data_IF_152324042717
#
_entry.id   IF_152324042717
#
_cell.length_a   1.000
_cell.length_b   1.000
_cell.length_c   1.000
_cell.angle_alpha   90.00
_cell.angle_beta   90.00
_cell.angle_gamma   90.00
#
_symmetry.space_group_name_H-M   'P 1'
#
loop_
_entity.id
_entity.type
_entity.pdbx_description
1 polymer ?
#
# COMPACT_ATOMS: atom_id res chain seq x y z
N UNK A 1 -1.17 -15.19 -53.33
CA UNK A 1 -1.34 -14.27 -53.52
C UNK A 1 -0.61 -13.05 -53.36
N UNK A 2 0.90 -12.64 -54.14
CA UNK A 2 1.97 -12.12 -53.92
C UNK A 2 2.22 -10.63 -53.86
N UNK A 3 3.36 -10.04 -52.65
CA UNK A 3 4.06 -8.90 -52.61
C UNK A 3 3.37 -8.17 -53.67
N UNK A 4 3.57 -6.73 -52.86
CA UNK A 4 3.69 -4.99 -53.67
C UNK A 4 5.11 -4.77 -53.65
N UNK A 5 5.88 -4.81 -54.79
CA UNK A 5 7.38 -3.93 -53.94
C UNK A 5 7.00 -2.37 -54.11
N UNK A 6 8.01 -1.62 -53.42
CA UNK A 6 8.14 -0.39 -53.81
C UNK A 6 9.91 -0.09 -53.56
N UNK A 7 10.77 0.26 -54.67
CA UNK A 7 11.80 0.51 -54.86
C UNK A 7 12.83 1.40 -53.85
N UNK A 8 13.99 1.15 -53.88
CA UNK A 8 15.73 1.56 -52.79
C UNK A 8 15.34 3.02 -53.15
N UNK A 9 15.63 4.18 -52.80
CA UNK A 9 17.00 4.74 -53.25
C UNK A 9 17.69 5.26 -52.07
N UNK A 10 18.90 4.83 -52.35
CA UNK A 10 20.54 5.69 -51.58
C UNK A 10 20.89 6.84 -51.83
N UNK A 11 21.05 7.14 -51.02
CA UNK A 11 21.82 8.46 -51.46
C UNK A 11 22.96 8.85 -50.13
N UNK A 12 23.79 8.53 -49.90
CA UNK A 12 25.27 8.55 -48.84
C UNK A 12 25.45 9.63 -48.37
N UNK A 13 26.09 10.53 -47.48
CA UNK A 13 27.13 11.06 -46.58
C UNK A 13 26.72 11.60 -44.93
N UNK A 14 27.19 10.96 -43.95
CA UNK A 14 28.55 10.89 -43.34
C UNK A 14 28.90 12.46 -42.65
N UNK A 15 29.01 11.94 -41.18
CA UNK A 15 30.05 12.10 -40.27
C UNK A 15 29.94 11.69 -38.58
N UNK A 16 30.94 10.95 -38.35
CA UNK A 16 30.53 10.76 -37.21
C UNK A 16 31.54 11.41 -36.07
N UNK A 17 30.99 11.51 -35.09
CA UNK A 17 31.45 11.82 -33.74
C UNK A 17 32.92 12.94 -33.14
N UNK A 18 33.21 13.55 -31.95
CA UNK A 18 33.07 12.39 -30.95
C UNK A 18 32.52 13.31 -29.71
N UNK A 19 32.67 12.52 -28.81
CA UNK A 19 32.68 12.73 -27.14
C UNK A 19 34.07 13.85 -26.65
N UNK A 20 33.53 14.56 -25.68
CA UNK A 20 34.13 15.09 -25.00
C UNK A 20 34.79 14.86 -23.52
N UNK A 21 35.75 13.81 -22.86
CA UNK A 21 35.74 13.57 -21.50
C UNK A 21 36.64 14.83 -21.11
N UNK A 22 36.44 14.99 -19.63
CA UNK A 22 37.25 15.37 -18.72
C UNK A 22 38.85 15.97 -18.66
N UNK A 23 39.21 17.17 -18.66
CA UNK A 23 40.25 17.29 -18.05
C UNK A 23 40.69 18.01 -16.63
N UNK A 24 41.50 17.94 -15.66
CA UNK A 24 41.77 18.08 -14.55
C UNK A 24 43.17 19.34 -14.91
N UNK A 25 42.98 20.31 -14.05
CA UNK A 25 44.17 21.32 -14.36
C UNK A 25 44.58 21.64 -12.70
N UNK A 26 45.77 21.26 -11.66
CA UNK A 26 45.65 22.09 -10.63
C UNK A 26 46.81 23.41 -11.55
N UNK A 27 46.38 24.24 -10.65
CA UNK A 27 48.03 25.30 -10.09
C UNK A 27 47.32 26.39 -9.02
N UNK A 28 48.02 25.76 -7.58
CA UNK A 28 48.42 27.14 -6.11
C UNK A 28 48.75 28.75 -6.29
N UNK A 29 47.98 29.14 -5.69
CA UNK A 29 48.46 29.61 -4.53
C UNK A 29 47.66 30.55 -3.47
N UNK A 30 47.83 30.51 -2.16
CA UNK A 30 47.89 31.65 -0.98
C UNK A 30 46.48 32.36 -0.74
N UNK A 31 46.06 32.32 0.22
CA UNK A 31 45.08 32.92 1.11
C UNK A 31 45.41 33.89 1.71
N UNK A 32 44.19 34.55 2.16
CA UNK A 32 44.46 35.29 3.17
C UNK A 32 43.45 35.28 4.00
N UNK A 33 43.30 34.96 5.45
CA UNK A 33 42.43 34.88 6.46
C UNK A 33 41.33 36.30 6.69
N UNK A 34 39.64 36.42 6.58
CA UNK A 34 38.75 37.46 7.06
C UNK A 34 38.09 36.43 8.01
N UNK A 35 37.83 36.91 8.82
CA UNK A 35 36.85 36.55 10.11
C UNK A 35 35.41 37.63 9.75
N UNK A 36 34.36 37.16 9.77
CA UNK A 36 33.37 37.62 10.53
C UNK A 36 32.15 36.48 10.02
N UNK A 37 31.25 36.31 11.26
CA UNK A 37 29.94 35.77 12.15
C UNK A 37 29.29 34.48 11.61
N UNK A 38 28.50 33.87 12.89
CA UNK A 38 27.78 32.50 12.38
C UNK A 38 26.45 33.29 11.37
N UNK A 39 26.15 32.52 10.64
CA UNK A 39 24.50 32.58 9.87
C UNK A 39 23.86 31.17 10.74
N UNK A 40 22.41 31.55 11.23
CA UNK A 40 21.34 30.97 11.34
C UNK A 40 21.79 29.07 10.88
N UNK A 41 21.75 28.57 12.11
CA UNK A 41 21.81 27.22 11.39
C UNK A 41 20.28 26.77 10.94
N UNK A 42 20.12 26.57 9.92
CA UNK A 42 18.91 25.77 9.06
C UNK A 42 18.21 24.38 9.95
N UNK A 43 17.01 24.48 10.31
CA UNK A 43 16.86 23.75 11.31
C UNK A 43 15.69 22.70 10.37
N UNK A 44 16.90 21.50 9.54
CA UNK A 44 16.21 20.52 9.18
C UNK A 44 15.33 19.91 9.95
N UNK A 45 14.05 19.77 9.55
CA UNK A 45 13.29 19.01 10.42
C UNK A 45 12.91 18.26 9.68
N UNK A 46 14.08 16.68 9.87
CA UNK A 46 13.43 15.32 9.12
C UNK A 46 12.36 14.91 10.06
N UNK A 47 11.23 14.17 9.41
CA UNK A 47 10.49 13.81 9.69
C UNK A 47 10.75 12.36 10.79
N UNK A 48 11.07 12.65 11.80
CA UNK A 48 11.51 11.41 12.79
C UNK A 48 10.20 10.43 13.30
N UNK A 49 9.30 9.86 12.32
CA UNK A 49 8.26 9.10 12.60
C UNK A 49 7.84 7.90 12.29
N UNK A 50 8.60 7.55 11.11
CA UNK A 50 8.95 6.42 10.61
C UNK A 50 9.86 5.25 11.52
N UNK A 51 10.81 5.34 12.10
CA UNK A 51 11.60 4.45 12.63
C UNK A 51 11.16 4.05 13.85
N UNK A 52 9.79 4.23 15.17
CA UNK A 52 9.54 3.36 16.03
C UNK A 52 8.44 2.70 16.01
N UNK A 53 7.59 1.88 14.72
CA UNK A 53 6.77 1.35 14.49
C UNK A 53 6.66 -0.24 14.95
N UNK A 54 8.02 -0.27 14.74
CA UNK A 54 8.05 -2.02 14.85
C UNK A 54 7.74 -2.93 13.80
N UNK A 55 8.45 -3.91 13.89
CA UNK A 55 8.04 -5.47 12.79
C UNK A 55 6.84 -5.15 12.11
N UNK A 56 5.60 -5.11 12.65
CA UNK A 56 4.45 -5.04 12.41
C UNK A 56 3.88 -4.30 11.69
N UNK A 57 4.54 -3.27 11.24
CA UNK A 57 4.19 -2.18 10.12
C UNK A 57 4.95 -1.97 8.71
N UNK A 58 4.12 -2.93 7.61
CA UNK A 58 4.69 -2.62 6.72
C UNK A 58 4.74 -1.49 5.79
N UNK A 59 5.06 -0.95 4.97
CA UNK A 59 5.36 -0.07 4.19
C UNK A 59 5.05 -0.94 2.81
N UNK A 60 4.59 -0.56 1.46
CA UNK A 60 4.81 -0.56 0.71
C UNK A 60 6.20 0.13 -0.24
N UNK A 61 6.89 -0.47 -0.59
CA UNK A 61 7.71 0.22 -1.32
C UNK A 61 7.87 1.54 -1.92
N UNK A 62 7.91 2.79 -1.81
CA UNK A 62 7.85 4.31 -1.86
C UNK A 62 8.14 4.43 -3.58
N UNK A 63 7.55 3.88 -4.71
CA UNK A 63 8.29 5.19 -5.75
C UNK A 63 6.82 6.36 -6.44
N UNK A 64 7.20 6.63 -7.32
CA UNK A 64 6.71 7.51 -7.95
C UNK A 64 5.11 8.21 -8.32
N UNK A 65 5.14 6.08 -8.70
CA UNK A 65 4.11 6.11 -8.88
C UNK A 65 2.89 5.76 -8.23
N UNK A 66 3.24 5.42 -6.77
CA UNK A 66 2.48 5.63 -5.70
C UNK A 66 2.35 6.96 -5.15
N UNK A 67 3.24 7.69 -5.17
CA UNK A 67 3.33 8.90 -4.58
C UNK A 67 2.09 9.83 -5.69
N UNK A 68 2.29 9.47 -7.07
CA UNK A 68 1.04 10.30 -8.30
C UNK A 68 -0.30 9.70 -7.51
N UNK A 69 -0.60 8.35 -7.44
CA UNK A 69 -1.63 8.27 -6.90
C UNK A 69 -1.90 8.67 -5.97
N UNK A 70 -1.32 8.68 -4.58
CA UNK A 70 -1.85 9.01 -3.99
C UNK A 70 -2.01 10.59 -3.21
N UNK A 71 -1.10 11.58 -4.55
CA UNK A 71 -1.43 12.59 -4.79
C UNK A 71 -2.91 12.87 -5.46
N UNK A 72 -3.09 12.61 -6.47
CA UNK A 72 -4.79 12.64 -7.09
C UNK A 72 -5.60 12.55 -6.39
N UNK A 73 -5.84 11.46 -5.23
CA UNK A 73 -6.67 10.61 -4.11
C UNK A 73 -6.36 11.99 -2.91
N UNK A 74 -5.72 12.89 -2.27
CA UNK A 74 -5.67 13.66 -1.48
C UNK A 74 -5.84 15.44 -2.26
N UNK A 75 -5.96 14.97 -3.83
CA UNK A 75 -6.44 16.35 -4.34
C UNK A 75 -7.43 16.78 -3.90
N UNK A 76 -8.32 17.87 -3.65
CA UNK A 76 -9.62 18.57 -3.71
C UNK A 76 -10.44 18.30 -4.61
N UNK A 77 -9.58 19.02 -6.07
CA UNK A 77 -9.59 19.15 -7.33
C UNK A 77 -10.02 18.23 -8.29
N UNK A 78 -9.35 17.22 -8.16
CA UNK A 78 -9.40 15.63 -9.36
C UNK A 78 -11.15 15.25 -8.94
N UNK A 79 -11.23 14.76 -10.50
CA UNK A 79 -13.16 14.47 -10.85
C UNK A 79 -13.08 13.11 -9.78
N UNK A 80 -14.20 12.80 -9.39
CA UNK A 80 -14.90 11.54 -8.78
C UNK A 80 -13.88 10.35 -9.67
N UNK A 81 -14.30 10.18 -11.09
CA UNK A 81 -13.93 9.10 -11.86
C UNK A 81 -12.38 9.09 -11.74
N UNK A 82 -11.35 10.39 -11.38
CA UNK A 82 -10.23 10.10 -11.76
C UNK A 82 -10.00 8.93 -9.91
N UNK A 83 -10.53 9.55 -8.87
CA UNK A 83 -10.17 9.72 -7.80
C UNK A 83 -10.32 8.33 -7.48
N UNK A 84 -11.35 7.27 -8.40
CA UNK A 84 -11.78 5.98 -7.95
C UNK A 84 -10.89 5.26 -8.91
N UNK A 85 -10.74 5.13 -9.97
CA UNK A 85 -9.81 4.91 -10.38
C UNK A 85 -8.32 5.03 -9.77
N UNK A 86 -7.87 6.36 -9.92
CA UNK A 86 -6.58 6.08 -8.71
C UNK A 86 -6.40 4.98 -7.57
N UNK A 87 -7.64 5.17 -6.59
CA UNK A 87 -8.12 4.34 -5.52
C UNK A 87 -7.87 3.19 -5.94
N UNK A 88 -8.31 2.74 -6.88
CA UNK A 88 -8.25 1.11 -7.26
C UNK A 88 -7.21 0.81 -7.61
N UNK A 89 -6.59 1.36 -8.49
CA UNK A 89 -5.22 1.44 -8.62
C UNK A 89 -3.91 1.07 -7.56
N UNK A 90 -4.24 1.81 -6.65
CA UNK A 90 -3.65 1.69 -5.28
C UNK A 90 -3.91 1.10 -4.38
N UNK A 91 -5.47 0.21 -4.86
CA UNK A 91 -5.57 -0.91 -3.82
C UNK A 91 -5.28 -2.08 -4.46
N UNK A 92 -5.15 -2.22 -5.71
CA UNK A 92 -4.88 -3.21 -6.05
C UNK A 92 -2.99 -3.80 -5.68
N UNK A 93 -2.21 -2.30 -5.85
CA UNK A 93 -1.14 -2.40 -4.90
C UNK A 93 -0.72 -3.34 -4.09
N UNK A 94 -1.76 -2.80 -3.20
CA UNK A 94 -1.56 -2.97 -1.89
C UNK A 94 -2.14 -4.76 -1.24
N UNK A 95 -3.17 -4.74 -2.24
CA UNK A 95 -3.56 -5.77 -2.16
C UNK A 95 -2.96 -7.20 -2.79
N UNK A 96 -2.04 -6.79 -3.52
CA UNK A 96 -0.82 -7.90 -3.70
C UNK A 96 0.14 -7.97 -3.10
N UNK A 97 0.55 -7.02 -2.43
CA UNK A 97 1.70 -6.90 -1.55
C UNK A 97 0.99 -7.78 -0.03
N UNK A 98 -0.05 -7.51 0.20
CA UNK A 98 -1.11 -8.16 1.30
C UNK A 98 -1.18 -9.73 1.05
N UNK A 99 -1.08 -10.14 -0.22
CA UNK A 99 -1.02 -11.54 -0.39
C UNK A 99 0.36 -12.44 -0.44
N UNK A 100 1.33 -11.40 -0.81
CA UNK A 100 2.73 -11.70 -0.85
C UNK A 100 3.15 -12.22 0.94
N UNK A 101 2.48 -11.52 2.00
CA UNK A 101 2.28 -11.89 2.91
C UNK A 101 1.72 -13.77 3.73
N UNK A 102 1.07 -13.63 3.00
CA UNK A 102 0.51 -15.49 3.07
C UNK A 102 1.44 -16.70 3.00
N UNK A 103 1.23 -17.71 3.85
CA UNK A 103 2.14 -18.60 3.77
C UNK A 103 2.05 -19.25 2.23
N UNK A 104 3.18 -19.80 1.97
CA UNK A 104 3.43 -20.37 0.89
C UNK A 104 3.92 -21.89 0.71
N UNK A 105 4.23 -23.10 0.12
CA UNK A 105 4.86 -24.29 0.29
C UNK A 105 5.65 -24.17 -1.25
N UNK A 106 6.79 -24.55 -1.70
CA UNK A 106 8.04 -24.80 -2.61
C UNK A 106 7.43 -26.00 -3.40
N UNK A 107 7.43 -26.00 -4.55
CA UNK A 107 6.99 -27.06 -5.54
C UNK A 107 7.63 -26.92 -6.78
N UNK A 108 8.17 -27.70 -7.46
CA UNK A 108 8.51 -28.21 -8.82
C UNK A 108 7.14 -28.46 -9.73
N UNK A 109 7.35 -27.51 -11.02
CA UNK A 109 6.33 -27.88 -12.33
C UNK A 109 7.21 -28.42 -13.23
N UNK A 110 7.01 -29.00 -14.21
CA UNK A 110 7.16 -29.40 -15.63
C UNK A 110 6.63 -28.68 -16.66
N UNK A 111 7.59 -27.37 -17.08
CA UNK A 111 7.09 -26.55 -18.30
C UNK A 111 6.69 -27.01 -19.68
N UNK A 112 6.10 -26.56 -20.61
CA UNK A 112 5.63 -27.07 -21.57
C UNK A 112 7.12 -27.35 -22.18
N UNK A 113 8.09 -27.17 -22.04
CA UNK A 113 9.19 -27.70 -22.95
C UNK A 113 9.77 -28.38 -22.12
N UNK A 114 9.31 -29.38 -21.01
CA UNK A 114 9.74 -30.39 -20.55
C UNK A 114 10.89 -29.96 -19.10
N UNK A 115 11.15 -28.52 -18.92
CA UNK A 115 12.27 -28.44 -18.20
C UNK A 115 11.35 -28.55 -17.02
N UNK A 116 12.11 -28.17 -15.77
CA UNK A 116 11.71 -28.40 -14.12
C UNK A 116 11.88 -27.04 -13.71
N UNK A 117 10.73 -26.48 -13.46
CA UNK A 117 10.85 -25.15 -12.78
C UNK A 117 10.23 -25.11 -11.10
N UNK A 118 11.20 -24.68 -10.32
CA UNK A 118 11.37 -24.51 -8.88
C UNK A 118 10.21 -23.16 -9.13
N UNK A 119 9.82 -23.28 -8.04
CA UNK A 119 8.48 -22.19 -7.77
C UNK A 119 7.37 -22.70 -6.36
N UNK A 120 6.74 -21.59 -6.60
CA UNK A 120 5.73 -21.36 -4.92
C UNK A 120 4.41 -21.52 -5.10
N UNK A 121 3.62 -21.96 -4.47
CA UNK A 121 2.09 -22.54 -4.04
C UNK A 121 1.71 -21.99 -2.99
N UNK A 122 0.88 -20.79 -3.20
CA UNK A 122 0.14 -20.12 -2.29
C UNK A 122 -1.01 -21.23 -1.09
N UNK A 123 -1.01 -21.42 0.07
CA UNK A 123 -1.66 -22.00 0.60
C UNK A 123 -3.27 -21.44 0.70
N UNK A 124 -3.93 -22.72 0.62
CA UNK A 124 -5.70 -22.46 0.89
C UNK A 124 -5.91 -21.97 2.71
N UNK A 125 -7.06 -21.58 2.28
CA UNK A 125 -7.51 -21.33 3.66
C UNK A 125 -7.32 -19.45 3.76
N UNK A 126 -7.35 -18.79 3.01
CA UNK A 126 -7.50 -17.45 3.35
C UNK A 126 -9.08 -16.73 3.15
N UNK A 127 -9.13 -15.54 3.74
CA UNK A 127 -10.41 -14.97 3.76
C UNK A 127 -9.66 -13.63 3.48
N UNK A 128 -10.71 -12.41 2.81
CA UNK A 128 -11.28 -11.29 3.25
C UNK A 128 -11.99 -10.66 4.33
N UNK A 129 -11.86 -10.01 4.85
CA UNK A 129 -12.77 -9.30 6.46
C UNK A 129 -12.78 -7.51 5.38
N UNK A 130 -14.08 -7.06 4.85
CA UNK A 130 -13.82 -5.95 5.06
C UNK A 130 -14.88 -4.88 6.19
N UNK A 131 -14.34 -3.95 7.03
CA UNK A 131 -15.47 -3.18 7.47
C UNK A 131 -15.80 -1.79 6.75
N UNK A 132 -16.95 -2.04 7.25
CA UNK A 132 -18.18 -1.02 6.47
C UNK A 132 -17.78 0.22 6.74
N UNK A 133 -18.36 1.49 5.73
CA UNK A 133 -18.22 1.13 4.37
C UNK A 133 -17.17 1.40 3.65
N UNK A 134 -15.97 1.94 3.99
CA UNK A 134 -14.63 2.41 3.31
C UNK A 134 -14.33 1.09 2.99
N UNK A 135 -14.17 0.09 4.11
CA UNK A 135 -13.84 -1.05 3.54
C UNK A 135 -14.13 -2.35 2.35
N UNK A 136 -15.07 -2.29 2.13
CA UNK A 136 -15.92 -2.36 1.04
C UNK A 136 -15.33 -2.27 -0.46
N UNK A 137 -14.61 -1.23 -0.59
CA UNK A 137 -14.03 -0.47 -1.80
C UNK A 137 -12.38 -1.44 -2.22
N UNK A 138 -12.15 -2.11 -1.25
CA UNK A 138 -11.06 -3.18 -1.25
C UNK A 138 -11.49 -4.94 -1.95
N UNK A 139 -12.71 -4.30 -1.54
CA UNK A 139 -12.84 -6.45 -2.20
C UNK A 139 -13.34 -6.46 -3.33
N UNK A 140 -13.20 -5.29 -4.44
CA UNK A 140 -13.26 -5.66 -5.83
C UNK A 140 -11.61 -5.81 -6.35
N UNK A 141 -10.77 -5.30 -5.54
CA UNK A 141 -9.11 -4.97 -5.84
C UNK A 141 -8.63 -7.23 -5.60
N UNK A 142 -9.30 -7.41 -4.49
CA UNK A 142 -9.51 -8.20 -3.68
C UNK A 142 -9.89 -10.00 -4.50
N UNK A 143 -11.23 -9.87 -5.03
CA UNK A 143 -11.29 -10.70 -5.82
C UNK A 143 -10.61 -10.57 -7.26
N UNK A 144 -10.45 -9.55 -7.73
CA UNK A 144 -9.66 -9.21 -9.00
C UNK A 144 -8.13 -10.15 -8.97
N UNK A 145 -7.74 -9.82 -7.63
CA UNK A 145 -5.95 -11.10 -7.68
C UNK A 145 -7.01 -12.65 -7.11
N UNK A 146 -7.49 -13.00 -6.61
CA UNK A 146 -7.96 -14.12 -5.35
C UNK A 146 -9.58 -14.48 -6.24
N UNK A 147 -10.05 -14.93 -7.13
CA UNK A 147 -11.41 -15.34 -7.56
C UNK A 147 -12.30 -16.19 -6.22
N UNK A 148 -11.71 -17.01 -5.93
CA UNK A 148 -12.26 -17.99 -4.88
C UNK A 148 -12.13 -17.50 -3.75
N UNK A 149 -12.01 -16.17 -2.99
CA UNK A 149 -11.83 -15.70 -2.09
C UNK A 149 -13.29 -15.58 -1.20
N UNK A 150 -13.26 -15.56 0.22
CA UNK A 150 -14.48 -15.81 0.46
C UNK A 150 -14.38 -14.33 1.34
N UNK A 151 -15.53 -13.54 1.67
CA UNK A 151 -15.55 -12.09 2.16
C UNK A 151 -16.21 -12.26 3.59
N UNK A 152 -16.01 -11.81 4.23
CA UNK A 152 -16.90 -11.35 6.02
C UNK A 152 -16.95 -9.37 5.43
N UNK A 153 -17.53 -9.37 6.43
CA UNK A 153 -17.67 -7.82 6.97
C UNK A 153 -18.15 -7.67 8.21
N UNK A 154 -17.95 -6.64 8.75
CA UNK A 154 -18.11 -6.11 10.14
C UNK A 154 -18.58 -4.53 9.57
N UNK A 155 -19.68 -4.18 10.32
CA UNK A 155 -20.46 -3.02 10.60
C UNK A 155 -20.03 -2.49 12.18
N UNK A 156 -19.22 -1.17 11.84
CA UNK A 156 -18.59 -0.90 13.21
C UNK A 156 -19.30 0.93 12.81
N UNK A 157 -20.15 1.48 14.09
CA UNK A 157 -20.10 3.09 13.90
C UNK A 157 -20.40 3.28 15.42
N UNK A 158 -19.07 4.78 15.76
CA UNK A 158 -19.24 5.25 16.59
C UNK A 158 -20.27 6.08 17.10
N UNK A 159 -21.00 5.85 18.11
CA UNK A 159 -21.89 6.18 18.43
C UNK A 159 -21.50 7.76 18.90
N UNK A 160 -22.61 8.74 18.38
CA UNK A 160 -22.34 9.87 18.51
C UNK A 160 -22.40 10.47 19.93
N UNK A 161 -22.78 9.92 20.90
CA UNK A 161 -23.20 10.58 22.13
C UNK A 161 -22.06 10.19 23.02
N UNK A 162 -22.01 8.91 22.92
CA UNK A 162 -20.68 8.43 23.85
C UNK A 162 -19.34 8.01 23.11
N UNK A 163 -19.01 8.03 21.62
CA UNK A 163 -18.23 8.32 21.41
C UNK A 163 -17.27 6.88 21.18
N UNK A 164 -17.75 6.09 21.81
CA UNK A 164 -17.70 4.44 21.48
C UNK A 164 -17.75 3.32 20.28
N UNK A 165 -17.20 2.72 19.90
CA UNK A 165 -17.40 1.82 18.70
C UNK A 165 -18.43 0.71 19.05
N UNK A 166 -19.23 0.78 18.13
CA UNK A 166 -20.29 -0.57 18.16
C UNK A 166 -20.43 -0.83 17.21
N UNK A 167 -20.72 -2.20 17.42
CA UNK A 167 -20.39 -3.32 16.88
C UNK A 167 -22.26 -3.44 16.26
N UNK A 168 -22.87 -3.35 14.70
CA UNK A 168 -23.51 -3.47 14.09
C UNK A 168 -24.12 -4.37 13.26
N UNK A 169 -22.97 -5.19 13.04
CA UNK A 169 -22.96 -6.49 12.16
C UNK A 169 -22.11 -7.19 12.02
N UNK A 170 -21.71 -8.27 12.22
CA UNK A 170 -20.72 -9.00 11.90
C UNK A 170 -21.10 -10.22 11.06
N UNK A 171 -20.76 -10.60 9.97
CA UNK A 171 -20.74 -11.90 9.05
C UNK A 171 -19.88 -12.70 8.74
N UNK A 172 -18.80 -13.47 9.08
CA UNK A 172 -17.94 -14.68 8.73
C UNK A 172 -18.11 -15.67 7.94
N UNK A 173 -17.36 -15.48 7.35
CA UNK A 173 -17.00 -17.28 6.76
C UNK A 173 -17.12 -18.98 8.26
N UNK A 174 -18.03 -19.26 8.11
CA UNK A 174 -18.21 -20.42 9.35
C UNK A 174 -16.69 -21.12 10.07
N UNK A 175 -15.88 -20.89 8.91
CA UNK A 175 -14.70 -21.74 9.47
C UNK A 175 -13.71 -20.32 9.78
N UNK A 176 -13.79 -18.99 10.10
CA UNK A 176 -13.01 -18.09 10.01
C UNK A 176 -11.63 -18.43 11.23
N UNK A 177 -11.89 -18.75 12.18
CA UNK A 177 -11.20 -19.30 12.93
C UNK A 177 -9.92 -19.68 12.89
N UNK A 178 -10.18 -20.79 11.39
CA UNK A 178 -9.11 -21.59 11.18
C UNK A 178 -8.08 -20.77 9.73
N UNK A 179 -8.44 -19.15 9.66
CA UNK A 179 -8.08 -19.07 8.44
C UNK A 179 -7.09 -17.51 8.77
N UNK A 180 -6.12 -17.26 7.64
CA UNK A 180 -5.83 -16.17 7.92
C UNK A 180 -6.62 -14.80 6.91
N UNK A 181 -6.70 -13.80 7.79
CA UNK A 181 -7.79 -12.85 7.73
C UNK A 181 -6.93 -12.15 6.85
N UNK A 182 -7.09 -11.20 5.74
CA UNK A 182 -6.56 -9.51 5.38
C UNK A 182 -7.84 -8.76 5.63
N UNK A 183 -7.57 -8.17 7.00
CA UNK A 183 -8.71 -7.14 7.32
C UNK A 183 -8.59 -5.96 6.85
N UNK A 184 -9.66 -5.52 5.55
CA UNK A 184 -9.95 -4.33 4.97
C UNK A 184 -10.22 -2.98 5.54
N UNK A 185 -9.39 -1.76 5.46
CA UNK A 185 -9.60 -0.26 5.82
C UNK A 185 -8.88 0.13 5.22
N UNK A 186 -9.29 1.49 4.43
CA UNK A 186 -8.45 1.78 3.56
C UNK A 186 -7.77 3.14 4.30
N UNK A 187 -8.54 3.88 5.51
CA UNK A 187 -7.93 4.97 6.03
C UNK A 187 -7.99 4.87 7.66
N UNK A 188 -6.70 4.78 8.14
CA UNK A 188 -6.21 4.16 9.35
C UNK A 188 -5.65 5.62 10.39
N UNK A 189 -6.82 6.49 10.62
CA UNK A 189 -6.97 7.45 11.36
C UNK A 189 -6.46 7.24 13.22
N UNK A 190 -7.53 7.11 13.75
CA UNK A 190 -7.50 6.78 15.21
C UNK A 190 -7.07 5.52 15.62
N UNK A 191 -7.14 4.46 14.84
CA UNK A 191 -7.20 3.01 14.91
C UNK A 191 -8.45 2.61 15.93
N UNK A 192 -9.43 3.42 16.42
CA UNK A 192 -10.76 2.63 17.61
C UNK A 192 -11.41 1.66 16.26
N UNK A 193 -11.72 2.01 14.87
CA UNK A 193 -12.75 1.15 14.68
C UNK A 193 -11.60 -0.71 14.14
N UNK A 194 -10.56 -0.11 13.87
CA UNK A 194 -9.88 -0.92 13.70
C UNK A 194 -9.32 -1.96 14.91
N UNK A 195 -9.22 -1.38 16.02
CA UNK A 195 -9.19 -2.09 17.21
C UNK A 195 -10.67 -2.87 17.71
N UNK A 196 -11.92 -2.31 17.54
CA UNK A 196 -13.07 -2.82 17.50
C UNK A 196 -13.36 -4.43 16.62
N UNK A 197 -12.96 -4.16 15.36
CA UNK A 197 -12.96 -5.25 14.07
C UNK A 197 -11.98 -6.07 14.53
N UNK A 198 -11.22 -6.49 15.02
CA UNK A 198 -10.23 -6.90 15.86
C UNK A 198 -10.76 -7.87 16.97
N UNK A 199 -10.86 -7.25 17.69
CA UNK A 199 -11.55 -7.73 19.21
C UNK A 199 -12.88 -8.61 18.62
N UNK A 200 -14.09 -7.98 17.49
CA UNK A 200 -15.07 -9.52 17.07
C UNK A 200 -14.48 -10.42 16.23
N UNK A 201 -12.92 -9.96 15.57
CA UNK A 201 -12.73 -11.54 15.16
C UNK A 201 -12.25 -12.30 15.77
N UNK A 202 -10.96 -12.03 17.11
CA UNK A 202 -11.12 -12.49 18.01
C UNK A 202 -11.74 -13.23 19.30
N UNK A 203 -13.24 -12.86 19.35
CA UNK A 203 -14.58 -13.35 19.84
C UNK A 203 -15.10 -14.52 19.02
N UNK A 204 -14.98 -14.39 17.68
CA UNK A 204 -14.75 -15.49 16.46
C UNK A 204 -13.74 -16.90 16.59
N UNK A 205 -13.03 -16.40 17.29
CA UNK A 205 -12.32 -17.25 17.60
C UNK A 205 -10.52 -16.97 16.45
N UNK A 206 -10.28 -15.73 16.13
CA UNK A 206 -9.58 -15.69 15.43
C UNK A 206 -7.85 -15.29 16.29
N UNK A 207 -6.74 -15.45 15.92
CA UNK A 207 -5.46 -15.02 16.72
C UNK A 207 -5.34 -13.55 16.14
N UNK A 208 -5.05 -12.72 16.63
CA UNK A 208 -4.36 -11.18 16.14
C UNK A 208 -3.01 -11.51 15.47
N UNK A 209 -2.16 -12.25 15.61
CA UNK A 209 -1.13 -13.10 14.24
C UNK A 209 -1.48 -13.34 13.23
N UNK A 210 -2.88 -13.81 12.58
CA UNK A 210 -3.42 -14.59 11.92
C UNK A 210 -4.33 -13.22 11.06
N UNK A 211 -4.15 -11.84 11.60
CA UNK A 211 -4.97 -10.89 11.46
C UNK A 211 -3.76 -9.75 10.71
N UNK A 212 -4.18 -9.63 9.09
CA UNK A 212 -3.20 -9.01 8.46
C UNK A 212 -4.14 -7.59 7.86
N UNK A 213 -3.76 -6.62 8.30
CA UNK A 213 -4.60 -4.90 8.19
C UNK A 213 -4.00 -4.70 6.74
N UNK A 214 -4.93 -4.46 5.97
CA UNK A 214 -4.72 -3.87 4.57
C UNK A 214 -5.08 -2.33 4.49
N UNK A 215 -3.95 -1.44 4.87
CA UNK A 215 -4.87 0.05 4.71
C UNK A 215 -4.38 0.73 3.57
N UNK A 216 -4.73 1.83 2.97
CA UNK A 216 -3.83 2.61 1.80
C UNK A 216 -3.40 4.10 2.50
N UNK A 217 -3.97 4.28 3.62
CA UNK A 217 -3.51 5.80 4.69
C UNK A 217 -3.54 5.21 6.26
N UNK A 218 -2.01 5.32 6.30
CA UNK A 218 -2.20 5.60 8.00
C UNK A 218 -1.37 6.83 8.66
N UNK A 219 -2.47 7.14 10.10
CA UNK A 219 -1.69 7.84 11.13
C UNK A 219 -0.31 7.57 11.79
N UNK A 220 0.62 7.77 12.23
CA UNK A 220 1.36 7.64 13.44
C UNK A 220 0.63 7.08 14.62
N UNK A 221 -0.17 7.67 14.68
CA UNK A 221 -1.16 7.52 16.12
C UNK A 221 -2.24 6.13 16.10
N UNK A 222 -2.52 5.71 14.91
CA UNK A 222 -3.21 4.89 14.28
C UNK A 222 -3.21 3.23 14.37
N UNK A 223 -1.44 3.65 13.79
CA UNK A 223 -0.83 2.28 13.83
C UNK A 223 -0.18 1.77 14.99
N UNK A 224 0.30 2.87 15.80
CA UNK A 224 0.81 2.63 17.21
C UNK A 224 -0.55 2.23 18.16
N UNK A 225 -1.80 3.09 18.13
CA UNK A 225 -3.07 2.39 19.35
C UNK A 225 -3.02 0.53 18.56
N UNK A 226 -3.07 0.32 17.31
CA UNK A 226 -3.24 -1.08 16.93
C UNK A 226 -2.42 -1.81 17.56
N UNK A 227 -0.85 -1.59 17.57
CA UNK A 227 0.24 -2.46 17.50
C UNK A 227 0.64 -2.34 19.13
N UNK A 228 0.04 -1.34 19.95
CA UNK A 228 0.01 -1.66 21.18
C UNK A 228 -1.25 -2.61 21.48
N UNK A 229 -2.24 -2.57 21.52
CA UNK A 229 -3.16 -3.40 21.67
C UNK A 229 -2.91 -4.60 21.34
N UNK A 230 -2.62 -4.72 19.87
CA UNK A 230 -2.22 -6.36 19.26
C UNK A 230 -1.04 -6.68 19.01
N UNK A 231 -0.08 -6.46 19.75
CA UNK A 231 1.26 -6.51 19.41
C UNK A 231 2.26 -8.01 18.40
N UNK A 232 1.22 -8.78 17.46
CA UNK A 232 1.02 -10.14 16.47
C UNK A 232 0.44 -9.38 15.38
N UNK A 233 -0.25 -8.51 15.65
CA UNK A 233 -0.91 -8.20 14.07
C UNK A 233 0.04 -7.44 13.16
N UNK A 234 -0.13 -7.83 12.02
CA UNK A 234 0.92 -6.65 10.89
C UNK A 234 -0.51 -6.36 10.55
N UNK A 235 0.32 -4.68 10.11
CA UNK A 235 -0.10 -3.76 9.33
C UNK A 235 0.30 -3.26 7.98
N UNK A 236 0.00 -3.18 7.03
CA UNK A 236 0.26 -2.97 5.21
C UNK A 236 -0.72 -1.95 4.78
N UNK A 237 0.25 -0.74 4.73
CA UNK A 237 0.23 0.45 4.51
C UNK A 237 0.70 1.06 3.35
N UNK A 238 0.45 1.93 2.50
CA UNK A 238 1.37 2.59 1.42
C UNK A 238 2.10 3.52 1.49
N UNK A 239 1.21 4.15 3.13
CA UNK A 239 2.32 5.38 3.67
C UNK A 239 1.88 5.59 5.07
N UNK A 240 2.73 6.01 6.09
CA UNK A 240 2.67 6.49 6.90
C UNK A 240 2.42 8.35 7.50
N UNK A 241 1.38 8.89 7.34
CA UNK A 241 1.35 10.60 7.22
C UNK A 241 0.46 10.96 8.45
N UNK A 242 0.85 12.39 9.36
CA UNK A 242 -0.18 12.80 10.15
C UNK A 242 -1.29 13.33 9.79
N UNK A 243 -2.06 13.52 8.76
CA UNK A 243 -3.13 13.77 7.85
C UNK A 243 -3.49 12.43 6.86
N UNK A 244 -5.20 11.88 7.19
CA UNK A 244 -5.38 10.69 6.36
C UNK A 244 -6.57 11.69 5.96
N UNK A 245 -6.67 10.97 4.26
CA UNK A 245 -7.72 11.55 3.71
C UNK A 245 -9.15 11.07 4.35
N UNK A 246 -10.17 11.35 5.49
CA UNK A 246 -11.02 11.12 6.03
C UNK A 246 -11.98 11.07 5.10
N UNK A 247 -12.61 11.65 4.00
CA UNK A 247 -13.31 11.77 2.80
C UNK A 247 -13.20 10.46 2.00
N UNK A 248 -11.96 9.86 2.08
CA UNK A 248 -12.25 8.49 0.99
C UNK A 248 -13.25 7.95 0.83
N UNK A 249 -14.38 7.48 2.27
CA UNK A 249 -15.34 6.56 1.82
C UNK A 249 -16.50 7.42 1.28
N UNK A 250 -16.52 8.86 1.31
CA UNK A 250 -17.67 9.60 0.51
C UNK A 250 -17.73 9.87 -0.58
N UNK A 251 -16.20 10.08 -0.95
CA UNK A 251 -15.49 10.38 -2.41
C UNK A 251 -15.77 9.05 -3.27
N UNK A 252 -15.25 8.12 -2.86
CA UNK A 252 -15.33 6.49 -3.98
C UNK A 252 -16.58 6.30 -3.81
N UNK A 253 -17.68 6.44 -2.74
CA UNK A 253 -19.26 6.26 -3.23
C UNK A 253 -20.25 7.11 -3.55
N UNK A 254 -19.14 8.16 -3.58
CA UNK A 254 -20.35 9.30 -4.41
C UNK A 254 -21.35 10.01 -3.12
N UNK A 255 -20.96 10.43 -1.58
CA UNK A 255 -22.09 10.26 -1.18
C UNK A 255 -21.50 11.62 -0.18
N UNK A 256 -20.55 12.41 -1.09
CA UNK A 256 -20.24 13.61 -0.55
C UNK A 256 -21.12 14.80 -0.95
#
# INVERSE_FOLDING_TARGET
MPCHNQQLNNVSSGQEHPMKQVRFANSSSSVPAVLSDPEPSDVSTQPDSQDNLGPQLKLLPLNDQIRELQTIIRDKTTSRGDFVFCADRLIRLVVEEGLNQLPYSECTVTTPTGYKYEGVKFERGNCGVSIMRSGEAMEQGLRDCCRSIRIGKILIQSDEETQKAKVYYAKFPPDVYRRKVLLMYPILSTGNTVIEAVRVLIEHGVQPRHIILLSLFSTPHGAKSIIQEFPDITILTTEVHPVAPTHFGQRYFGTD
#
